data_IF_382079337590
#
_entry.id   IF_382079337590
#
_cell.length_a   1.000
_cell.length_b   1.000
_cell.length_c   1.000
_cell.angle_alpha   90.00
_cell.angle_beta   90.00
_cell.angle_gamma   90.00
#
_symmetry.space_group_name_H-M   'P 1'
#
loop_
_entity.id
_entity.type
_entity.pdbx_description
1 polymer ?
#
# COMPACT_ATOMS: atom_id res chain seq x y z
N UNK A 1 -25.33 14.34 -11.66
CA UNK A 1 -24.41 14.22 -10.32
C UNK A 1 -24.99 15.47 -9.64
N UNK A 2 -26.44 14.78 -8.92
CA UNK A 2 -27.17 15.16 -7.79
C UNK A 2 -27.26 14.25 -6.89
N UNK A 3 -26.71 13.19 -6.64
CA UNK A 3 -27.55 12.09 -6.16
C UNK A 3 -26.50 11.56 -4.54
N UNK A 4 -24.56 12.29 -4.80
CA UNK A 4 -24.20 12.41 -3.11
C UNK A 4 -24.59 13.18 -1.92
N UNK A 5 -25.45 13.93 -1.98
CA UNK A 5 -25.63 14.76 -1.27
C UNK A 5 -26.96 14.60 0.13
N UNK A 6 -27.40 12.93 -0.53
CA UNK A 6 -28.61 12.51 0.18
C UNK A 6 -28.10 11.57 1.07
N UNK A 7 -27.00 11.10 0.93
CA UNK A 7 -26.40 9.87 1.33
C UNK A 7 -25.30 10.48 3.24
N UNK A 8 -25.19 11.38 3.07
CA UNK A 8 -24.42 12.11 3.97
C UNK A 8 -25.52 12.69 5.28
N UNK A 9 -26.69 12.95 5.00
CA UNK A 9 -28.01 12.98 5.72
C UNK A 9 -28.27 12.03 6.44
N UNK A 10 -29.01 11.11 5.96
CA UNK A 10 -29.20 9.81 6.49
C UNK A 10 -28.23 9.41 7.49
N UNK A 11 -27.06 9.21 7.15
CA UNK A 11 -25.52 8.59 7.63
C UNK A 11 -25.61 9.69 9.41
N UNK A 12 -25.40 10.68 9.05
CA UNK A 12 -25.60 11.59 10.28
C UNK A 12 -26.74 11.88 11.27
N UNK A 13 -27.90 11.10 11.23
CA UNK A 13 -29.45 11.29 10.94
C UNK A 13 -29.07 9.65 11.95
N UNK A 14 -28.30 8.66 11.59
CA UNK A 14 -28.31 7.11 11.96
C UNK A 14 -27.27 7.54 13.35
N UNK A 15 -26.08 8.20 13.01
CA UNK A 15 -25.17 8.47 14.07
C UNK A 15 -25.51 8.62 15.30
N UNK A 16 -26.78 10.05 15.13
CA UNK A 16 -27.37 10.31 16.47
C UNK A 16 -28.53 9.92 16.94
N UNK A 17 -28.92 9.47 15.89
CA UNK A 17 -30.17 8.18 16.51
C UNK A 17 -29.49 7.34 17.60
N UNK A 18 -28.18 6.50 17.19
CA UNK A 18 -27.24 5.75 18.24
C UNK A 18 -27.12 6.23 19.41
N UNK A 19 -26.47 7.13 19.03
CA UNK A 19 -26.13 8.51 20.31
C UNK A 19 -27.12 8.53 20.84
N UNK A 20 -28.15 8.75 20.86
CA UNK A 20 -29.27 9.48 21.62
C UNK A 20 -29.96 7.84 22.55
N UNK A 21 -29.47 6.74 21.61
CA UNK A 21 -30.18 5.91 22.14
C UNK A 21 -29.08 5.16 23.41
N UNK A 22 -27.88 4.94 23.27
CA UNK A 22 -26.91 5.29 23.70
C UNK A 22 -26.84 5.69 25.35
N UNK A 23 -27.03 7.15 24.74
CA UNK A 23 -26.98 8.06 26.15
C UNK A 23 -28.16 7.48 26.98
N UNK A 24 -29.02 7.68 26.06
CA UNK A 24 -30.48 7.09 27.09
C UNK A 24 -30.69 5.89 27.99
N UNK A 25 -30.23 4.89 27.31
CA UNK A 25 -29.54 3.59 28.03
C UNK A 25 -28.75 3.84 29.01
N UNK A 26 -27.58 4.33 28.58
CA UNK A 26 -26.64 4.84 29.74
C UNK A 26 -27.08 5.48 31.27
N UNK A 27 -28.23 6.67 30.95
CA UNK A 27 -28.93 7.44 32.04
C UNK A 27 -29.46 6.30 32.93
N UNK A 28 -30.69 5.20 32.09
CA UNK A 28 -31.33 4.35 33.04
C UNK A 28 -30.69 3.51 33.62
N UNK A 29 -29.78 2.87 33.00
CA UNK A 29 -28.62 1.88 34.30
C UNK A 29 -28.67 2.63 34.92
N UNK A 30 -27.68 4.48 35.04
CA UNK A 30 -27.17 4.68 35.90
C UNK A 30 -28.34 5.35 37.36
N UNK A 31 -29.58 5.44 36.99
CA UNK A 31 -30.65 5.47 37.77
C UNK A 31 -31.02 4.26 38.28
N UNK A 32 -31.09 3.25 37.61
CA UNK A 32 -31.32 2.41 38.58
C UNK A 32 -30.17 1.43 39.29
N UNK A 33 -28.95 1.70 39.15
CA UNK A 33 -27.94 1.28 40.01
C UNK A 33 -27.84 2.05 40.90
N UNK A 34 -27.96 2.00 42.38
CA UNK A 34 -27.80 2.55 43.18
C UNK A 34 -26.59 3.09 43.74
N UNK A 35 -25.80 2.34 44.18
CA UNK A 35 -24.33 2.72 44.72
C UNK A 35 -23.47 2.15 43.46
N UNK A 36 -23.55 1.36 42.44
CA UNK A 36 -22.73 0.76 41.76
C UNK A 36 -22.53 2.13 40.73
N UNK A 37 -23.25 3.39 40.73
CA UNK A 37 -22.77 4.34 39.90
C UNK A 37 -21.59 5.11 40.28
N UNK A 38 -21.01 5.26 41.09
CA UNK A 38 -19.22 5.84 40.94
C UNK A 38 -18.47 4.69 40.43
N UNK A 39 -19.09 3.36 39.93
CA UNK A 39 -17.90 2.37 39.21
C UNK A 39 -18.34 2.71 38.28
N UNK A 40 -19.83 2.81 37.77
CA UNK A 40 -19.86 2.31 36.57
C UNK A 40 -19.09 4.19 35.37
N UNK A 41 -19.51 5.30 36.10
CA UNK A 41 -18.57 6.75 36.36
C UNK A 41 -17.35 6.49 35.82
N UNK A 42 -16.56 5.97 36.58
CA UNK A 42 -15.25 5.76 37.07
C UNK A 42 -14.82 4.34 35.48
N UNK A 43 -15.57 3.59 35.48
CA UNK A 43 -15.24 3.06 34.43
C UNK A 43 -15.61 3.65 32.74
N UNK A 44 -16.50 4.35 32.34
CA UNK A 44 -16.76 5.59 31.63
C UNK A 44 -15.72 5.95 31.16
N UNK A 45 -15.33 6.46 32.30
CA UNK A 45 -14.40 7.93 32.28
C UNK A 45 -12.74 7.16 31.83
N UNK A 46 -12.59 5.96 32.26
CA UNK A 46 -11.12 5.04 31.81
C UNK A 46 -11.41 4.48 30.98
N UNK A 47 -12.82 4.12 30.22
CA UNK A 47 -12.89 3.47 28.56
C UNK A 47 -13.00 5.01 27.63
N UNK A 48 -13.54 6.02 28.20
CA UNK A 48 -13.02 7.15 27.20
C UNK A 48 -11.70 7.51 27.13
N UNK A 49 -11.40 7.52 28.20
CA UNK A 49 -9.77 8.13 28.18
C UNK A 49 -8.62 6.76 27.35
N UNK A 50 -9.16 5.79 27.46
CA UNK A 50 -8.16 4.34 26.65
C UNK A 50 -8.22 4.73 24.99
N UNK A 51 -9.71 4.91 24.69
CA UNK A 51 -10.38 5.12 23.14
C UNK A 51 -9.62 6.18 22.88
N UNK A 52 -9.95 7.58 23.99
CA UNK A 52 -9.09 8.92 23.63
C UNK A 52 -7.58 8.52 23.41
N UNK A 53 -6.55 7.46 24.21
CA UNK A 53 -5.12 7.75 24.06
C UNK A 53 -5.10 6.56 22.91
N UNK A 54 -6.32 5.47 22.38
CA UNK A 54 -5.98 4.58 21.31
C UNK A 54 -6.01 5.40 20.17
N UNK A 55 -6.67 6.17 19.65
CA UNK A 55 -7.19 7.16 18.59
C UNK A 55 -5.48 8.14 18.52
N UNK A 56 -5.33 8.63 19.44
CA UNK A 56 -4.33 9.38 19.55
C UNK A 56 -3.14 9.00 18.69
N UNK A 57 -2.67 7.44 19.67
CA UNK A 57 -1.44 6.86 19.01
C UNK A 57 -2.19 6.03 17.95
N UNK A 58 -2.92 5.98 17.59
CA UNK A 58 -3.20 5.49 16.14
C UNK A 58 -3.06 6.50 14.73
N UNK A 59 -3.61 7.87 15.62
CA UNK A 59 -3.44 9.12 14.71
C UNK A 59 -2.05 9.55 14.49
N UNK A 60 -1.01 9.50 15.45
CA UNK A 60 0.12 9.76 15.50
C UNK A 60 1.31 8.70 14.66
N UNK A 61 0.70 7.36 14.67
CA UNK A 61 1.04 6.36 13.88
C UNK A 61 0.99 6.24 12.42
N UNK A 62 -0.27 6.61 11.93
CA UNK A 62 -0.64 6.97 10.72
C UNK A 62 -0.26 8.23 10.16
N UNK A 63 0.17 9.54 10.77
CA UNK A 63 1.26 10.34 10.06
C UNK A 63 2.86 9.87 10.27
N UNK A 64 2.72 8.89 10.54
CA UNK A 64 4.78 8.26 10.58
C UNK A 64 4.70 7.80 9.37
N UNK A 65 3.48 6.53 9.23
CA UNK A 65 3.66 5.89 8.08
C UNK A 65 3.52 7.53 6.88
N UNK A 66 2.58 7.72 7.20
CA UNK A 66 2.27 9.03 5.66
C UNK A 66 3.38 9.65 5.09
N UNK A 67 4.54 9.98 6.73
CA UNK A 67 5.40 11.04 6.40
C UNK A 67 6.43 10.25 5.63
N UNK A 68 6.52 8.90 6.38
CA UNK A 68 7.53 7.82 5.24
C UNK A 68 7.09 7.68 3.55
N UNK A 69 5.85 7.58 3.81
CA UNK A 69 5.02 7.63 2.42
C UNK A 69 5.43 8.54 1.33
N UNK A 70 4.89 9.72 2.23
CA UNK A 70 4.95 11.16 1.61
C UNK A 70 6.60 11.60 0.89
N UNK A 71 7.70 10.70 1.17
CA UNK A 71 8.94 10.72 1.23
C UNK A 71 9.42 10.16 0.15
N UNK A 72 8.75 9.20 -0.57
CA UNK A 72 8.79 8.37 -1.44
C UNK A 72 8.37 9.26 -2.80
N UNK A 73 9.49 8.46 -4.10
CA UNK A 73 9.32 8.80 -5.39
C UNK A 73 7.80 8.41 -5.53
N UNK A 74 7.52 7.82 -5.22
CA UNK A 74 5.94 7.23 -5.82
C UNK A 74 4.68 8.01 -4.98
N UNK A 75 4.90 8.49 -3.66
CA UNK A 75 3.97 9.55 -3.19
C UNK A 75 4.19 10.76 -3.79
N UNK A 76 5.38 11.26 -4.21
CA UNK A 76 5.86 12.82 -5.00
C UNK A 76 4.90 12.45 -6.42
N UNK A 77 5.05 11.53 -7.06
CA UNK A 77 4.41 11.37 -8.46
C UNK A 77 3.03 11.36 -7.86
N UNK A 78 2.33 10.75 -6.82
CA UNK A 78 0.90 10.59 -6.86
C UNK A 78 0.24 11.58 -6.37
N UNK A 79 0.98 12.63 -5.61
CA UNK A 79 0.77 13.83 -5.54
C UNK A 79 0.41 14.74 -6.63
N UNK A 80 1.69 14.71 -7.54
CA UNK A 80 1.46 15.74 -8.13
C UNK A 80 0.14 15.54 -9.59
N UNK A 81 0.05 13.96 -9.95
CA UNK A 81 -0.94 13.60 -10.63
C UNK A 81 -2.20 14.33 -9.78
N UNK A 82 -2.90 13.61 -8.69
CA UNK A 82 -3.75 14.23 -7.83
C UNK A 82 -3.94 15.75 -7.97
N UNK A 83 -2.99 16.20 -8.28
CA UNK A 83 -2.45 17.99 -8.37
C UNK A 83 -2.82 18.37 -10.14
N UNK A 84 -2.73 17.50 -10.74
CA UNK A 84 -2.82 17.92 -12.38
C UNK A 84 -3.91 17.83 -12.42
N UNK A 85 -4.40 16.37 -12.12
CA UNK A 85 -6.36 15.96 -12.12
C UNK A 85 -7.09 17.34 -11.23
N UNK A 86 -6.97 17.85 -10.05
CA UNK A 86 -7.47 18.74 -9.29
C UNK A 86 -7.28 20.00 -10.28
N UNK A 87 -5.80 20.53 -10.96
CA UNK A 87 -6.46 21.62 -12.02
C UNK A 87 -7.09 21.15 -12.98
N UNK A 88 -6.44 19.74 -13.65
CA UNK A 88 -7.61 20.07 -14.80
C UNK A 88 -9.33 19.96 -14.56
N UNK A 89 -9.81 19.38 -13.38
CA UNK A 89 -10.97 19.84 -13.36
C UNK A 89 -11.42 21.25 -13.13
N UNK A 90 -10.89 21.91 -12.33
CA UNK A 90 -10.94 23.09 -12.35
C UNK A 90 -10.86 23.98 -13.64
N UNK A 91 -10.37 23.71 -14.69
CA UNK A 91 -10.09 24.65 -16.01
C UNK A 91 -11.89 23.71 -16.62
N UNK A 92 -12.09 22.61 -16.56
CA UNK A 92 -12.84 22.13 -17.35
C UNK A 92 -14.43 22.78 -16.64
N UNK A 93 -14.50 23.06 -15.12
CA UNK A 93 -15.58 23.77 -14.99
C UNK A 93 -15.43 25.01 -15.28
N UNK A 94 -14.42 26.19 -15.42
CA UNK A 94 -14.28 27.16 -15.70
C UNK A 94 -14.32 27.60 -16.92
N UNK A 95 -14.45 26.19 -18.13
CA UNK A 95 -14.91 26.13 -19.49
C UNK A 95 -16.01 26.48 -19.51
N UNK A 96 -16.61 25.66 -18.74
CA UNK A 96 -18.57 25.47 -18.64
C UNK A 96 -19.22 26.51 -18.25
N UNK A 97 -18.42 27.21 -17.21
CA UNK A 97 -18.54 28.50 -16.70
C UNK A 97 -18.52 29.45 -17.88
N UNK A 98 -17.23 30.13 -18.07
CA UNK A 98 -17.69 30.80 -19.52
C UNK A 98 -18.10 30.93 -20.48
N UNK A 99 -18.64 29.46 -20.94
CA UNK A 99 -19.74 28.88 -21.70
C UNK A 99 -20.82 29.71 -22.03
N UNK A 100 -21.13 29.28 -20.67
CA UNK A 100 -22.59 29.66 -19.80
C UNK A 100 -22.34 31.01 -19.95
N UNK A 101 -21.94 31.93 -19.55
CA UNK A 101 -21.46 33.38 -19.40
C UNK A 101 -21.27 34.10 -20.65
N UNK A 102 -20.84 33.23 -21.85
CA UNK A 102 -20.65 33.62 -23.40
C UNK A 102 -21.97 33.78 -23.53
N UNK A 103 -22.45 32.90 -23.67
CA UNK A 103 -24.03 32.48 -23.99
C UNK A 103 -24.76 33.20 -23.44
N UNK A 104 -24.95 33.45 -22.35
CA UNK A 104 -25.64 34.73 -21.45
C UNK A 104 -25.50 36.22 -22.45
N UNK A 105 -24.45 36.26 -22.62
CA UNK A 105 -24.29 37.70 -22.99
C UNK A 105 -24.63 37.84 -24.49
N UNK A 106 -24.25 37.13 -25.29
CA UNK A 106 -25.15 37.18 -26.57
C UNK A 106 -26.87 36.91 -26.74
N UNK A 107 -27.20 36.24 -25.51
CA UNK A 107 -28.65 36.43 -25.40
C UNK A 107 -29.47 37.23 -25.18
N UNK A 108 -28.17 38.27 -24.21
CA UNK A 108 -28.51 40.02 -23.93
C UNK A 108 -28.47 40.62 -24.78
N UNK A 109 -27.35 40.62 -25.32
CA UNK A 109 -27.52 41.56 -26.53
C UNK A 109 -28.33 41.40 -27.86
N UNK A 110 -28.81 40.20 -27.88
CA UNK A 110 -30.08 40.12 -28.92
C UNK A 110 -31.54 40.63 -28.43
N UNK A 111 -31.50 41.20 -27.20
CA UNK A 111 -32.90 41.29 -26.53
C UNK A 111 -32.62 42.73 -26.45
N UNK A 112 -31.36 43.61 -26.26
CA UNK A 112 -31.54 45.04 -26.53
C UNK A 112 -31.38 45.10 -27.70
N UNK A 113 -32.58 45.42 -28.44
CA UNK A 113 -32.86 45.82 -29.52
C UNK A 113 -32.51 47.47 -30.54
N UNK A 114 -32.47 48.49 -29.41
CA UNK A 114 -33.19 49.61 -29.63
C UNK A 114 -31.29 50.71 -28.78
N UNK A 115 -30.72 49.95 -27.98
CA UNK A 115 -29.57 51.04 -27.74
C UNK A 115 -28.26 50.57 -28.25
N UNK A 116 -27.67 52.02 -29.05
CA UNK A 116 -26.80 52.23 -29.32
C UNK A 116 -25.66 51.55 -29.86
N UNK A 117 -25.03 51.68 -31.36
CA UNK A 117 -24.11 50.86 -31.55
C UNK A 117 -22.72 50.45 -31.25
N UNK A 118 -22.30 51.70 -29.95
CA UNK A 118 -21.38 51.35 -28.85
C UNK A 118 -21.56 50.14 -27.99
N UNK A 119 -22.96 50.34 -27.43
CA UNK A 119 -23.27 48.97 -26.80
C UNK A 119 -22.60 47.69 -27.43
N UNK A 120 -23.23 47.37 -28.70
CA UNK A 120 -23.13 46.28 -29.86
C UNK A 120 -21.31 46.39 -30.15
N UNK A 121 -20.63 46.91 -30.39
CA UNK A 121 -19.55 46.77 -30.09
C UNK A 121 -18.81 46.51 -29.01
N UNK A 122 -18.85 47.05 -28.06
CA UNK A 122 -18.66 46.44 -26.35
C UNK A 122 -18.88 44.95 -26.09
N UNK A 123 -19.93 44.43 -26.50
CA UNK A 123 -20.64 43.19 -26.38
C UNK A 123 -19.77 42.62 -27.13
N UNK A 124 -19.66 42.90 -28.63
CA UNK A 124 -18.67 42.38 -29.48
C UNK A 124 -17.18 41.77 -28.59
N UNK A 125 -16.62 42.78 -27.92
CA UNK A 125 -15.27 42.56 -27.79
C UNK A 125 -15.05 41.80 -26.73
N UNK A 126 -16.31 41.88 -25.74
CA UNK A 126 -16.02 41.12 -24.49
C UNK A 126 -16.46 39.36 -25.05
N UNK A 127 -17.23 39.06 -26.35
CA UNK A 127 -17.27 37.71 -26.35
C UNK A 127 -16.60 37.28 -27.34
N UNK A 128 -15.35 38.42 -27.76
CA UNK A 128 -13.96 38.07 -28.17
C UNK A 128 -12.90 37.51 -27.09
N UNK A 129 -13.15 38.25 -26.06
CA UNK A 129 -12.17 37.82 -24.65
C UNK A 129 -12.40 36.72 -24.10
N UNK A 130 -13.80 36.25 -23.92
CA UNK A 130 -14.44 34.85 -23.42
C UNK A 130 -14.09 34.07 -23.99
N UNK A 131 -13.97 34.07 -25.48
CA UNK A 131 -13.68 32.95 -26.36
C UNK A 131 -11.98 33.05 -26.25
N UNK A 132 -11.06 34.38 -26.56
CA UNK A 132 -9.59 33.89 -26.04
C UNK A 132 -9.60 33.16 -24.87
N UNK A 133 -9.94 33.88 -24.08
CA UNK A 133 -10.01 32.69 -22.14
C UNK A 133 -10.29 31.81 -22.68
N UNK A 134 -11.57 30.98 -23.16
CA UNK A 134 -11.68 29.69 -23.69
C UNK A 134 -10.56 28.80 -23.97
N UNK A 135 -10.20 29.52 -25.48
CA UNK A 135 -9.27 28.48 -25.96
C UNK A 135 -7.71 28.88 -25.22
N UNK A 136 -7.56 29.71 -24.15
CA UNK A 136 -6.11 29.68 -23.27
C UNK A 136 -6.32 28.22 -22.55
N UNK A 137 -7.71 28.21 -22.04
CA UNK A 137 -8.29 27.37 -21.04
C UNK A 137 -7.91 26.12 -21.43
N UNK A 138 -8.12 25.52 -22.91
CA UNK A 138 -8.55 24.26 -23.69
C UNK A 138 -7.09 23.66 -24.04
N UNK A 139 -6.27 25.04 -23.95
CA UNK A 139 -5.08 24.45 -24.16
C UNK A 139 -3.80 24.20 -22.70
N UNK A 140 -4.95 24.62 -21.73
CA UNK A 140 -4.27 24.41 -20.60
C UNK A 140 -5.05 22.57 -20.48
N UNK A 141 -5.66 22.48 -20.16
CA UNK A 141 -6.51 21.28 -20.08
C UNK A 141 -5.31 19.92 -21.02
N UNK A 142 -5.00 20.61 -22.61
CA UNK A 142 -4.31 19.83 -23.47
C UNK A 142 -3.16 19.12 -22.43
N UNK A 143 -2.36 20.38 -21.72
CA UNK A 143 -1.08 20.33 -21.29
C UNK A 143 -1.16 19.52 -20.33
N UNK A 144 -2.43 19.39 -19.22
CA UNK A 144 -2.53 18.85 -17.97
C UNK A 144 -2.90 17.44 -18.39
N UNK A 145 -3.52 17.21 -19.15
CA UNK A 145 -3.99 15.86 -20.26
C UNK A 145 -2.38 15.24 -20.03
N UNK A 146 -1.86 15.49 -20.54
CA UNK A 146 -0.24 15.23 -21.35
C UNK A 146 0.15 15.08 -20.18
N UNK A 147 0.49 15.79 -19.03
CA UNK A 147 1.15 15.78 -17.94
C UNK A 147 0.71 14.45 -17.31
N UNK A 148 -0.68 13.99 -17.35
CA UNK A 148 -1.05 13.32 -15.98
C UNK A 148 -0.80 11.82 -16.61
N UNK A 149 -0.91 11.57 -18.11
CA UNK A 149 -0.79 10.49 -19.13
C UNK A 149 1.05 10.46 -18.76
N UNK A 150 2.00 11.30 -18.73
CA UNK A 150 2.88 10.80 -18.36
C UNK A 150 3.37 10.66 -17.18
N UNK A 151 3.26 11.07 -16.15
CA UNK A 151 3.10 10.78 -14.34
C UNK A 151 2.44 9.24 -14.43
N UNK A 152 1.38 8.99 -15.12
CA UNK A 152 1.00 7.66 -15.01
C UNK A 152 1.70 6.67 -15.48
N UNK A 153 2.32 6.98 -16.46
CA UNK A 153 3.37 6.36 -17.60
C UNK A 153 4.45 6.02 -16.48
N UNK A 154 5.06 7.10 -15.40
CA UNK A 154 6.49 7.11 -14.81
C UNK A 154 5.84 6.26 -13.59
N UNK A 155 4.68 6.75 -13.10
CA UNK A 155 4.22 5.51 -11.93
C UNK A 155 4.37 4.24 -12.14
N UNK A 156 4.02 3.77 -13.53
CA UNK A 156 3.62 2.43 -13.87
C UNK A 156 4.98 1.58 -13.98
N UNK A 157 6.08 2.58 -14.63
CA UNK A 157 7.38 2.08 -14.93
C UNK A 157 8.12 1.89 -13.63
N UNK A 158 7.72 2.90 -12.44
CA UNK A 158 8.16 2.82 -11.48
C UNK A 158 8.07 1.33 -10.90
N UNK A 159 6.44 0.90 -10.54
CA UNK A 159 5.95 -0.08 -9.91
C UNK A 159 6.60 -1.41 -10.59
N UNK A 160 6.86 -1.19 -11.75
CA UNK A 160 7.06 -2.31 -12.76
C UNK A 160 8.96 -2.62 -12.69
N UNK A 161 9.79 -1.47 -11.91
CA UNK A 161 11.13 -1.51 -11.61
C UNK A 161 11.18 -2.23 -9.94
N UNK A 162 10.10 -2.05 -9.12
CA UNK A 162 10.47 -2.26 -7.68
C UNK A 162 9.89 -3.97 -8.02
N UNK A 163 9.15 -4.14 -8.53
CA UNK A 163 8.42 -5.51 -9.11
C UNK A 163 9.96 -6.69 -9.50
N UNK A 164 10.52 -5.92 -10.19
CA UNK A 164 11.53 -6.75 -10.67
C UNK A 164 12.79 -6.36 -10.27
N UNK A 165 13.15 -5.81 -9.17
CA UNK A 165 13.74 -5.97 -8.18
C UNK A 165 13.74 -6.74 -6.61
N UNK A 166 12.21 -6.77 -6.56
CA UNK A 166 11.75 -7.83 -5.59
C UNK A 166 11.53 -9.49 -6.35
N UNK A 167 11.57 -9.77 -7.51
CA UNK A 167 11.78 -11.09 -8.36
C UNK A 167 13.72 -11.60 -8.10
N UNK A 168 14.55 -10.43 -8.69
CA UNK A 168 15.84 -10.60 -8.71
C UNK A 168 16.13 -11.18 -7.47
N UNK A 169 16.13 -9.75 -6.49
CA UNK A 169 16.09 -10.69 -4.47
C UNK A 169 15.10 -12.04 -4.26
N UNK A 170 14.13 -12.38 -4.79
CA UNK A 170 14.15 -13.64 -4.70
C UNK A 170 14.75 -14.65 -5.43
N UNK A 171 15.15 -14.66 -6.73
CA UNK A 171 16.47 -15.24 -7.62
C UNK A 171 17.18 -15.53 -7.09
N UNK A 172 18.13 -14.67 -6.26
CA UNK A 172 19.41 -14.82 -5.32
C UNK A 172 19.14 -15.70 -4.14
N UNK A 173 17.91 -15.42 -3.36
CA UNK A 173 17.63 -16.28 -2.81
C UNK A 173 17.57 -17.94 -3.00
N UNK A 174 17.29 -18.38 -4.04
CA UNK A 174 17.13 -19.50 -4.39
C UNK A 174 18.56 -19.78 -5.13
N UNK A 175 19.09 -19.10 -5.48
CA UNK A 175 20.35 -19.42 -5.84
C UNK A 175 21.28 -19.31 -4.57
N UNK A 176 21.65 -18.95 -3.97
CA UNK A 176 22.05 -19.34 -2.29
C UNK A 176 21.59 -20.63 -1.95
N UNK A 177 20.19 -20.42 -1.95
CA UNK A 177 19.52 -22.02 -1.17
C UNK A 177 20.25 -22.86 -1.75
N UNK A 178 19.97 -23.19 -3.42
CA UNK A 178 21.21 -24.53 -4.21
C UNK A 178 21.90 -24.42 -3.71
N UNK A 179 22.59 -23.20 -3.46
CA UNK A 179 24.08 -23.55 -3.59
C UNK A 179 25.08 -24.60 -2.06
N UNK A 180 23.50 -24.20 -0.83
CA UNK A 180 23.21 -24.44 0.27
C UNK A 180 23.33 -26.23 0.16
N UNK A 181 22.14 -26.66 -0.15
CA UNK A 181 21.94 -27.55 -0.55
C UNK A 181 22.82 -28.33 -1.52
N UNK A 182 23.44 -27.73 -2.57
CA UNK A 182 24.43 -28.57 -2.96
C UNK A 182 26.00 -28.73 -2.06
N UNK A 183 25.80 -28.39 -1.53
CA UNK A 183 26.94 -28.53 -0.27
C UNK A 183 26.50 -29.54 0.87
N UNK A 184 25.36 -29.73 0.93
CA UNK A 184 24.61 -30.48 1.94
C UNK A 184 24.71 -31.95 1.30
N UNK A 185 24.29 -31.83 -0.30
CA UNK A 185 24.27 -33.05 -0.92
C UNK A 185 25.99 -33.78 -0.65
N UNK A 186 26.86 -32.56 -1.13
CA UNK A 186 28.10 -33.04 -1.37
C UNK A 186 28.91 -33.73 -0.33
N UNK A 187 28.65 -32.91 1.40
CA UNK A 187 28.93 -33.46 2.64
C UNK A 187 28.04 -34.94 2.94
N UNK A 188 26.71 -35.36 2.21
CA UNK A 188 26.11 -36.53 2.39
C UNK A 188 26.88 -37.66 1.65
N UNK A 189 27.73 -37.21 0.21
CA UNK A 189 28.08 -38.20 -0.46
C UNK A 189 29.42 -38.37 0.29
N UNK A 190 30.23 -37.55 0.70
CA UNK A 190 31.63 -37.65 1.66
C UNK A 190 31.35 -38.62 2.59
N UNK A 191 30.21 -38.61 3.53
CA UNK A 191 29.72 -39.46 4.47
C UNK A 191 29.65 -40.91 4.35
N UNK A 192 28.58 -41.10 3.46
CA UNK A 192 28.19 -41.96 2.81
C UNK A 192 29.57 -42.63 2.19
N UNK A 193 30.40 -42.44 1.09
CA UNK A 193 31.56 -42.79 0.87
C UNK A 193 32.74 -43.36 2.26
N UNK A 194 33.32 -42.32 3.15
CA UNK A 194 33.76 -42.87 4.42
C UNK A 194 33.22 -44.11 4.97
N UNK A 195 31.76 -43.86 4.95
CA UNK A 195 31.03 -45.15 5.82
C UNK A 195 31.70 -46.64 4.90
N UNK A 196 30.93 -46.61 3.42
CA UNK A 196 31.52 -47.71 2.68
C UNK A 196 33.15 -47.91 2.27
N UNK A 197 33.66 -47.29 2.56
CA UNK A 197 34.94 -47.59 2.92
C UNK A 197 35.26 -48.23 3.95
N UNK A 198 35.01 -47.66 5.36
CA UNK A 198 35.05 -48.54 6.35
C UNK A 198 34.02 -50.09 6.50
N UNK A 199 33.01 -49.98 5.90
CA UNK A 199 32.29 -51.53 5.40
C UNK A 199 33.13 -52.53 4.81
N UNK A 200 33.58 -51.79 3.65
CA UNK A 200 34.74 -52.97 2.79
C UNK A 200 36.15 -53.13 3.45
N UNK A 201 36.31 -52.68 4.11
CA UNK A 201 37.74 -52.60 5.09
C UNK A 201 37.43 -54.15 6.71
N UNK A 202 35.69 -53.67 7.07
CA UNK A 202 35.63 -54.56 7.61
C UNK A 202 35.53 -56.37 7.66
N UNK A 203 34.48 -56.25 5.71
CA UNK A 203 34.33 -57.30 4.95
C UNK A 203 36.02 -58.21 4.74
N UNK A 204 37.07 -57.07 4.61
CA UNK A 204 38.59 -57.28 3.61
C UNK A 204 38.94 -58.08 5.63
N UNK A 205 38.74 -57.34 6.69
CA UNK A 205 39.30 -57.91 7.64
C UNK A 205 38.38 -59.19 8.47
N UNK A 206 37.33 -59.61 8.20
CA UNK A 206 36.14 -60.92 8.28
C UNK A 206 36.65 -61.64 7.43
N UNK A 207 37.37 -61.71 5.74
CA UNK A 207 37.41 -62.34 5.45
C UNK A 207 39.02 -63.04 5.50
N UNK A 208 39.80 -62.25 6.23
CA UNK A 208 40.98 -62.39 5.98
C UNK A 208 41.04 -63.18 7.70
N UNK A 209 39.65 -62.94 8.83
CA UNK A 209 39.64 -63.83 9.91
C UNK A 209 39.19 -65.47 9.35
N UNK A 210 38.24 -65.50 8.31
CA UNK A 210 37.59 -66.62 7.83
C UNK A 210 39.29 -67.59 7.56
N UNK A 211 40.21 -66.99 6.40
CA UNK A 211 41.22 -67.82 6.68
C UNK A 211 42.75 -67.90 6.95
N UNK A 212 42.51 -67.24 8.14
CA UNK A 212 43.55 -67.43 8.96
C UNK A 212 43.27 -68.07 10.19
N UNK A 213 44.10 -69.35 10.30
CA UNK A 213 44.11 -70.35 11.47
C UNK A 213 45.29 -70.27 12.65
N UNK A 214 45.85 -69.11 13.04
CA UNK A 214 47.13 -68.66 14.27
C UNK A 214 46.30 -67.91 14.99
N UNK A 215 46.57 -68.40 15.95
CA UNK A 215 46.48 -67.34 17.13
C UNK A 215 46.81 -65.90 17.37
N UNK A 216 48.02 -65.70 16.95
CA UNK A 216 48.58 -64.13 16.88
C UNK A 216 48.19 -63.23 15.79
N UNK A 217 47.81 -63.85 14.59
CA UNK A 217 47.22 -63.02 13.49
C UNK A 217 45.34 -62.65 14.27
N UNK A 218 44.83 -63.41 15.21
CA UNK A 218 43.42 -63.06 15.73
C UNK A 218 43.79 -62.18 16.49
N UNK A 219 44.71 -61.71 17.58
CA UNK A 219 44.62 -60.73 18.42
C UNK A 219 45.14 -59.68 17.95
N UNK A 220 46.34 -59.32 16.37
CA UNK A 220 46.46 -58.17 15.68
C UNK A 220 45.53 -57.53 14.63
N UNK A 221 44.32 -58.69 14.24
CA UNK A 221 43.07 -57.61 14.63
C UNK A 221 41.97 -57.30 14.93
N UNK A 222 42.40 -57.69 16.35
CA UNK A 222 41.10 -57.09 17.54
C UNK A 222 41.76 -56.11 17.45
N UNK A 223 43.09 -55.65 17.39
CA UNK A 223 43.46 -54.41 17.70
C UNK A 223 43.21 -53.47 16.32
N UNK A 224 43.18 -53.68 15.07
CA UNK A 224 43.25 -52.54 14.13
C UNK A 224 41.37 -52.56 14.46
N UNK A 225 40.53 -53.47 14.41
CA UNK A 225 39.00 -53.04 14.54
C UNK A 225 38.96 -52.21 15.85
N UNK A 226 39.47 -52.27 16.69
CA UNK A 226 39.43 -51.31 18.49
C UNK A 226 39.81 -49.57 17.48
N UNK A 227 41.05 -49.11 16.52
CA UNK A 227 41.63 -48.40 15.91
C UNK A 227 40.39 -47.83 14.99
N UNK A 228 39.41 -48.60 14.26
CA UNK A 228 38.51 -48.32 13.10
C UNK A 228 37.22 -47.93 14.05
N UNK A 229 37.05 -48.01 15.21
CA UNK A 229 35.97 -47.70 16.03
C UNK A 229 35.96 -47.18 16.49
N UNK A 230 37.56 -45.94 16.88
CA UNK A 230 37.69 -44.86 17.35
C UNK A 230 37.56 -43.89 16.36
#
# INVERSE_FOLDING_TARGET
>A
MSDENHISGFDALRLALIGAIVMAVLLLVLRVLGPYRFAILAFLVVVTLAYGLWSWWQYLHSRRRAKAWANTTAARIQQQLDRSRAAWQAHQEAITQLLRSQQELRRSARAAVDDAEQLAAKTSDLIADYAQEIALREQKLRFYEQIIHQLESLAAQHEWLATLQAKETELAQFQEQRARDAEQEADLRRSLLRETERLQKLDKLSEQLESTNSLESAEKMRESLKELLV
#
